data_IF_538527641941
#
_entry.id   IF_538527641941
#
_cell.length_a   1.000
_cell.length_b   1.000
_cell.length_c   1.000
_cell.angle_alpha   90.00
_cell.angle_beta   90.00
_cell.angle_gamma   90.00
#
_symmetry.space_group_name_H-M   'P 1'
#
loop_
_entity.id
_entity.type
_entity.pdbx_description
1 polymer ?
#
# COMPACT_ATOMS: atom_id res chain seq x y z
N UNK A 1 27.10 -6.61 45.42
CA UNK A 1 27.03 -7.62 44.80
C UNK A 1 25.47 -7.52 44.15
N UNK A 2 24.04 -7.20 44.54
CA UNK A 2 22.96 -7.54 44.11
C UNK A 2 23.00 -6.19 42.96
N UNK A 3 23.61 -5.21 43.59
CA UNK A 3 23.30 -3.92 42.12
C UNK A 3 24.13 -4.08 41.09
N UNK A 4 24.96 -4.86 41.06
CA UNK A 4 26.12 -5.24 39.50
C UNK A 4 25.24 -6.35 38.56
N UNK A 5 24.65 -7.08 39.19
CA UNK A 5 23.92 -8.40 38.72
C UNK A 5 22.53 -7.44 37.93
N UNK A 6 21.89 -6.62 38.67
CA UNK A 6 20.79 -5.55 37.82
C UNK A 6 20.87 -4.78 36.87
N UNK A 7 22.34 -4.16 36.51
CA UNK A 7 22.68 -3.57 35.64
C UNK A 7 23.37 -4.06 34.34
N UNK A 8 23.70 -5.30 34.72
CA UNK A 8 23.91 -6.77 33.60
C UNK A 8 22.65 -6.77 32.86
N UNK A 9 21.44 -7.04 33.34
CA UNK A 9 20.21 -7.60 33.05
C UNK A 9 19.52 -6.34 32.20
N UNK A 10 19.94 -5.36 32.51
CA UNK A 10 19.33 -4.43 31.73
C UNK A 10 19.61 -4.19 30.04
N UNK A 11 21.13 -4.36 30.05
CA UNK A 11 21.79 -4.19 28.80
C UNK A 11 21.89 -5.62 27.90
N UNK A 12 21.18 -6.62 28.54
CA UNK A 12 20.74 -7.53 27.47
C UNK A 12 18.84 -7.03 26.41
N UNK A 13 18.39 -6.07 26.62
CA UNK A 13 17.53 -6.18 25.71
C UNK A 13 17.46 -5.11 24.55
N UNK A 14 18.57 -5.09 24.23
CA UNK A 14 18.71 -4.13 23.11
C UNK A 14 18.84 -4.85 22.28
N UNK A 15 19.37 -6.36 22.11
CA UNK A 15 19.98 -7.42 20.86
C UNK A 15 18.44 -7.62 20.00
N UNK A 16 17.60 -7.22 20.33
CA UNK A 16 16.22 -7.43 19.39
C UNK A 16 16.76 -6.40 18.06
N UNK A 17 17.22 -6.41 17.21
CA UNK A 17 17.32 -5.54 15.80
C UNK A 17 16.04 -5.12 14.74
N UNK A 18 15.21 -5.10 15.76
CA UNK A 18 13.93 -4.55 14.85
C UNK A 18 13.95 -2.85 15.04
N UNK A 19 14.66 -2.56 13.34
CA UNK A 19 15.19 -1.21 13.19
C UNK A 19 13.40 -0.75 12.93
N UNK A 20 13.03 0.08 13.28
CA UNK A 20 11.66 0.50 12.97
C UNK A 20 11.79 0.78 11.25
N UNK A 21 11.04 0.78 10.39
CA UNK A 21 11.05 0.92 8.64
C UNK A 21 10.85 2.27 8.38
N UNK A 22 10.31 3.14 9.14
CA UNK A 22 10.77 4.75 9.02
C UNK A 22 12.26 5.04 10.03
N UNK A 23 13.31 4.54 10.17
CA UNK A 23 14.55 5.23 11.03
C UNK A 23 14.85 6.18 9.98
N UNK A 24 14.88 7.78 10.79
CA UNK A 24 15.16 8.78 10.41
C UNK A 24 14.28 9.67 9.88
N UNK A 25 12.94 8.98 10.28
CA UNK A 25 11.69 10.27 9.94
C UNK A 25 11.53 9.64 8.14
N UNK A 26 10.50 11.48 7.66
CA UNK A 26 11.27 11.94 6.14
C UNK A 26 12.25 12.19 5.58
N UNK A 27 13.54 12.24 6.17
CA UNK A 27 14.64 12.22 5.70
C UNK A 27 15.32 10.80 6.23
N UNK A 28 15.41 10.00 6.15
CA UNK A 28 15.64 8.84 5.83
C UNK A 28 15.55 8.08 4.83
N UNK A 29 16.71 7.70 4.24
CA UNK A 29 17.29 6.91 3.20
C UNK A 29 16.32 6.32 2.50
N UNK A 30 15.03 5.74 3.16
CA UNK A 30 13.99 4.52 2.52
C UNK A 30 13.14 5.95 2.11
N UNK A 31 13.07 6.90 2.97
CA UNK A 31 12.04 8.06 2.50
C UNK A 31 12.39 9.12 1.14
N UNK A 32 14.11 9.17 0.88
CA UNK A 32 14.27 9.47 -0.18
C UNK A 32 14.00 8.64 -1.75
N UNK A 33 14.33 7.20 -1.15
CA UNK A 33 14.24 6.16 -2.42
C UNK A 33 12.75 6.25 -2.56
N UNK A 34 11.68 6.38 -1.71
CA UNK A 34 10.42 6.26 -1.83
C UNK A 34 9.59 7.51 -2.46
N UNK A 35 10.28 8.41 -2.35
CA UNK A 35 10.03 9.87 -3.33
C UNK A 35 10.56 9.73 -4.72
N UNK A 36 11.64 9.21 -5.31
CA UNK A 36 12.14 8.83 -6.18
C UNK A 36 11.11 7.52 -7.38
N UNK A 37 9.71 7.46 -6.82
CA UNK A 37 9.34 6.37 -6.95
C UNK A 37 7.76 7.56 -8.10
N UNK A 38 7.96 7.25 -9.45
CA UNK A 38 6.77 7.80 -9.83
C UNK A 38 5.73 7.26 -10.11
N UNK A 39 4.50 7.17 -10.24
CA UNK A 39 3.52 6.86 -10.62
C UNK A 39 2.80 7.57 -11.76
N UNK A 40 2.74 6.13 -12.84
CA UNK A 40 1.79 6.62 -14.21
C UNK A 40 0.73 6.72 -14.13
N UNK A 41 -0.35 7.54 -14.92
CA UNK A 41 -1.83 7.15 -14.35
C UNK A 41 -2.32 5.97 -14.66
N UNK A 42 -3.04 5.90 -13.37
CA UNK A 42 -3.90 4.58 -13.84
C UNK A 42 -5.36 4.56 -14.06
N UNK A 43 -6.12 3.79 -14.89
CA UNK A 43 -7.32 4.17 -15.91
C UNK A 43 -8.24 3.80 -14.80
N UNK A 44 -9.66 4.12 -14.64
CA UNK A 44 -10.58 4.59 -14.11
C UNK A 44 -10.80 5.60 -12.67
N UNK A 45 -11.53 5.29 -12.69
CA UNK A 45 -12.28 6.00 -10.81
C UNK A 45 -11.46 4.85 -9.95
N UNK A 46 -11.14 4.21 -9.59
CA UNK A 46 -10.27 3.47 -8.87
C UNK A 46 -8.86 3.83 -9.08
N UNK A 47 -8.73 3.57 -10.27
CA UNK A 47 -7.19 3.92 -10.24
C UNK A 47 -6.59 5.55 -10.10
N UNK A 48 -7.58 6.62 -10.60
CA UNK A 48 -7.64 7.85 -9.42
C UNK A 48 -6.89 7.59 -8.00
N UNK A 49 -8.12 7.06 -7.45
CA UNK A 49 -8.11 6.98 -6.16
C UNK A 49 -7.00 6.18 -5.78
N UNK A 50 -6.60 5.42 -6.19
CA UNK A 50 -5.40 4.48 -5.75
C UNK A 50 -3.78 5.03 -6.21
N UNK A 51 -4.17 5.93 -7.58
CA UNK A 51 -2.50 6.97 -7.43
C UNK A 51 -2.59 7.68 -6.70
N UNK A 52 -3.56 8.44 -6.19
CA UNK A 52 -3.50 9.95 -5.30
C UNK A 52 -2.65 9.08 -4.21
N UNK A 53 -3.75 7.93 -3.12
CA UNK A 53 -3.51 7.49 -2.01
C UNK A 53 -1.98 6.87 -2.39
N UNK A 54 -1.33 6.38 -3.46
CA UNK A 54 0.27 6.24 -4.13
C UNK A 54 1.15 7.38 -3.61
N UNK A 55 0.52 8.39 -4.42
CA UNK A 55 1.69 9.80 -4.07
C UNK A 55 1.77 10.46 -3.14
N UNK A 56 0.70 10.33 -2.12
CA UNK A 56 0.46 10.89 -0.80
C UNK A 56 1.39 10.05 0.09
N UNK A 57 1.01 8.61 -0.08
CA UNK A 57 2.54 8.09 0.90
C UNK A 57 3.81 7.85 0.22
N UNK A 58 3.80 7.99 -1.04
CA UNK A 58 5.25 8.12 -1.44
C UNK A 58 6.15 9.26 -1.42
N UNK A 59 5.26 10.25 -0.96
CA UNK A 59 5.59 11.73 -0.94
C UNK A 59 6.43 12.19 -2.25
N UNK A 60 6.00 11.83 -3.08
CA UNK A 60 6.35 12.16 -4.87
C UNK A 60 5.57 13.17 -5.40
N UNK A 61 6.43 13.62 -5.28
CA UNK A 61 5.74 15.60 -6.71
C UNK A 61 5.52 15.44 -7.82
N UNK A 62 6.04 14.31 -8.41
CA UNK A 62 6.04 13.74 -9.66
C UNK A 62 6.63 14.35 -10.52
N UNK A 63 7.64 14.20 -10.16
CA UNK A 63 8.66 14.51 -10.96
C UNK A 63 9.27 13.25 -12.05
N UNK A 64 9.17 14.08 -13.25
CA UNK A 64 9.79 13.05 -14.65
C UNK A 64 11.02 12.38 -15.06
N UNK A 65 11.73 12.80 -13.83
CA UNK A 65 13.06 12.36 -13.85
C UNK A 65 13.70 11.06 -12.32
N UNK A 66 11.81 10.48 -12.27
CA UNK A 66 12.34 9.67 -10.64
C UNK A 66 13.00 8.28 -11.14
N UNK A 67 14.20 7.39 -10.42
CA UNK A 67 14.49 6.82 -10.87
C UNK A 67 14.26 4.69 -10.72
N UNK A 68 12.50 5.14 -9.87
CA UNK A 68 11.77 4.20 -10.51
C UNK A 68 10.71 4.34 -11.07
N UNK A 69 9.77 3.63 -11.46
CA UNK A 69 8.50 3.61 -11.94
C UNK A 69 7.93 2.74 -11.43
N UNK A 70 6.48 2.45 -11.01
CA UNK A 70 5.48 1.95 -9.97
C UNK A 70 4.34 1.23 -11.01
N UNK A 71 4.57 0.78 -12.06
CA UNK A 71 3.61 0.04 -13.18
C UNK A 71 2.32 -0.08 -12.25
N UNK A 72 1.06 -0.19 -11.95
CA UNK A 72 0.12 -0.64 -11.31
C UNK A 72 -1.25 -1.32 -12.26
N UNK A 73 -1.92 -2.43 -12.20
CA UNK A 73 -2.85 -3.04 -13.09
C UNK A 73 -3.91 -3.07 -11.84
N UNK A 74 -5.25 -2.26 -11.82
CA UNK A 74 -6.45 -2.97 -10.83
C UNK A 74 -7.70 -3.63 -11.83
N UNK A 75 -7.87 -4.41 -11.01
CA UNK A 75 -9.54 -5.24 -10.71
C UNK A 75 -10.08 -4.87 -9.75
N UNK A 76 -11.07 -4.64 -10.13
CA UNK A 76 -12.16 -3.72 -9.14
C UNK A 76 -13.64 -4.60 -9.61
N UNK A 77 -13.70 -5.14 -8.23
CA UNK A 77 -15.21 -6.25 -8.60
C UNK A 77 -16.51 -5.86 -7.33
N UNK A 78 -17.44 -5.71 -8.33
CA UNK A 78 -18.93 -5.16 -7.00
C UNK A 78 -19.34 -6.85 -6.92
N UNK A 79 -19.99 -7.61 -6.23
CA UNK A 79 -20.30 -8.65 -6.24
C UNK A 79 -21.74 -9.23 -4.96
N UNK A 80 -23.21 -9.06 -5.64
CA UNK A 80 -24.14 -9.36 -4.76
C UNK A 80 -23.58 -10.84 -3.85
N UNK A 81 -23.97 -10.35 -2.18
CA UNK A 81 -24.21 -11.67 -1.74
C UNK A 81 -25.82 -11.86 -1.17
N UNK A 82 -26.19 -13.09 -1.29
CA UNK A 82 -27.53 -13.54 -0.65
C UNK A 82 -28.64 -12.71 -1.39
N UNK A 83 -29.25 -13.58 -1.41
CA UNK A 83 -30.73 -13.26 -1.54
C UNK A 83 -31.55 -13.11 -0.44
N UNK A 84 -32.01 -12.32 -0.54
CA UNK A 84 -33.64 -12.28 0.56
C UNK A 84 -34.78 -12.70 -0.08
N UNK A 85 -35.56 -13.41 0.65
CA UNK A 85 -36.68 -14.23 0.29
C UNK A 85 -37.59 -13.87 -0.62
N UNK A 86 -37.57 -12.27 -1.11
CA UNK A 86 -38.67 -11.65 -2.18
C UNK A 86 -36.95 -11.88 -3.03
N UNK A 87 -36.09 -12.39 -3.58
CA UNK A 87 -35.45 -11.95 -4.24
C UNK A 87 -34.33 -10.93 -4.10
N UNK A 88 -34.44 -10.03 -3.61
CA UNK A 88 -33.43 -9.28 -3.45
C UNK A 88 -32.33 -9.19 -2.90
N UNK A 89 -31.09 -8.68 -3.38
CA UNK A 89 -29.76 -8.37 -2.48
C UNK A 89 -29.65 -7.70 -1.53
N UNK A 90 -29.53 -7.88 -0.82
CA UNK A 90 -29.01 -7.33 0.91
C UNK A 90 -27.86 -6.89 1.12
N UNK A 91 -26.92 -7.55 0.88
CA UNK A 91 -25.55 -6.96 0.68
C UNK A 91 -24.48 -7.48 -0.65
N UNK A 92 -23.54 -6.48 -0.68
CA UNK A 92 -22.86 -6.43 -1.42
C UNK A 92 -21.43 -6.57 -1.19
N UNK A 93 -20.34 -7.43 -1.79
CA UNK A 93 -18.92 -7.49 -1.74
C UNK A 93 -18.58 -6.63 -2.61
N UNK A 94 -17.47 -5.32 -2.74
CA UNK A 94 -16.57 -4.93 -2.85
C UNK A 94 -14.73 -5.37 -2.93
N UNK A 95 -14.18 -5.69 -3.89
CA UNK A 95 -13.20 -6.47 -4.14
C UNK A 95 -12.29 -5.40 -5.14
N UNK A 96 -11.21 -4.75 -4.35
CA UNK A 96 -10.08 -3.96 -5.26
C UNK A 96 -8.75 -4.82 -4.95
N UNK A 97 -8.63 -5.33 -6.49
CA UNK A 97 -7.32 -6.14 -5.98
C UNK A 97 -5.75 -5.26 -6.86
N UNK A 98 -5.00 -5.64 -7.06
CA UNK A 98 -3.73 -4.45 -7.62
C UNK A 98 -2.69 -5.80 -8.07
N UNK A 99 -2.11 -5.72 -9.20
CA UNK A 99 -0.71 -6.71 -9.54
C UNK A 99 -0.04 -4.82 -10.09
N UNK A 100 1.35 -5.17 -9.25
CA UNK A 100 2.31 -3.65 -9.59
C UNK A 100 3.24 -4.32 -9.67
N UNK A 101 4.60 -3.66 -10.65
CA UNK A 101 5.54 -3.88 -10.51
C UNK A 101 6.19 -2.25 -9.93
N UNK A 102 7.31 -2.65 -9.95
CA UNK A 102 8.39 -1.58 -9.10
C UNK A 102 9.67 -1.78 -10.19
N UNK A 103 9.62 -0.68 -11.40
CA UNK A 103 10.84 -1.10 -12.29
C UNK A 103 11.94 0.28 -12.45
N UNK A 104 13.28 -0.56 -12.24
CA UNK A 104 14.04 0.92 -12.14
C UNK A 104 14.40 1.26 -13.75
N UNK A 105 13.99 2.85 -13.85
CA UNK A 105 13.92 3.61 -15.32
C UNK A 105 15.36 3.67 -15.84
N UNK A 106 15.92 3.39 -15.54
CA UNK A 106 17.44 3.52 -16.14
C UNK A 106 17.44 2.55 -16.95
N UNK A 107 17.07 0.88 -16.51
CA UNK A 107 17.93 -0.23 -17.12
C UNK A 107 16.86 -1.37 -17.42
N UNK A 108 15.65 -0.61 -16.70
CA UNK A 108 14.40 -1.39 -17.39
C UNK A 108 14.03 -2.60 -16.43
N UNK A 109 14.72 -2.73 -15.47
CA UNK A 109 14.90 -4.25 -14.52
C UNK A 109 13.82 -3.68 -13.54
N UNK A 110 13.00 -5.37 -13.88
CA UNK A 110 11.64 -5.49 -12.48
C UNK A 110 12.39 -5.67 -11.06
N UNK A 111 12.44 -4.48 -10.69
CA UNK A 111 12.78 -4.79 -8.80
C UNK A 111 11.99 -5.50 -7.79
N UNK A 112 10.65 -5.49 -8.60
CA UNK A 112 9.56 -6.31 -7.51
C UNK A 112 8.15 -6.53 -8.60
N UNK A 113 7.54 -7.56 -8.77
CA UNK A 113 6.39 -7.68 -9.29
C UNK A 113 5.80 -8.58 -8.07
N UNK A 114 4.19 -8.19 -7.50
CA UNK A 114 3.64 -8.35 -6.79
C UNK A 114 2.13 -7.99 -6.69
N UNK A 115 1.47 -8.64 -5.60
CA UNK A 115 -0.18 -8.25 -6.12
C UNK A 115 -0.27 -7.81 -4.38
N UNK A 116 -0.90 -6.71 -3.85
CA UNK A 116 -2.16 -6.33 -3.26
C UNK A 116 -3.74 -6.50 -3.50
N UNK A 117 -4.35 -6.32 -2.37
CA UNK A 117 -6.08 -6.26 -2.24
C UNK A 117 -6.73 -6.25 -1.12
N UNK A 118 -8.06 -5.97 -1.32
CA UNK A 118 -8.85 -6.05 0.15
C UNK A 118 -10.05 -6.37 -0.72
N UNK A 119 -11.06 -6.33 0.20
CA UNK A 119 -12.17 -6.56 0.29
C UNK A 119 -13.34 -6.03 0.86
N UNK A 120 -14.82 -5.05 1.10
CA UNK A 120 -15.44 -4.67 1.74
C UNK A 120 -16.97 -5.20 1.74
N UNK A 121 -17.70 -5.12 2.59
CA UNK A 121 -18.83 -5.47 2.19
C UNK A 121 -19.42 -4.50 2.52
N UNK A 122 -20.19 -4.13 1.47
CA UNK A 122 -21.67 -2.94 1.50
C UNK A 122 -22.67 -3.25 1.42
N UNK A 123 -23.97 -3.02 2.43
CA UNK A 123 -25.01 -3.39 2.67
C UNK A 123 -26.11 -2.59 1.84
N UNK A 124 -27.06 -3.43 1.10
CA UNK A 124 -27.63 -2.58 0.69
C UNK A 124 -29.29 -2.29 1.00
N UNK A 125 -29.40 -0.97 1.30
CA UNK A 125 -30.58 -0.56 1.50
C UNK A 125 -31.44 0.08 0.65
N UNK A 126 -32.77 0.46 0.94
CA UNK A 126 -34.05 0.86 0.14
C UNK A 126 -33.98 2.12 -0.21
N UNK A 127 -32.63 2.49 0.16
CA UNK A 127 -32.56 4.10 -0.53
C UNK A 127 -31.59 3.70 -1.62
N UNK A 128 -31.22 3.57 -2.79
CA UNK A 128 -30.96 3.20 -3.77
C UNK A 128 -29.22 4.67 -3.94
N UNK A 129 -29.06 5.99 -3.78
CA UNK A 129 -28.81 6.93 -3.24
C UNK A 129 -27.49 6.63 -2.31
N UNK A 130 -28.10 6.07 -1.26
CA UNK A 130 -27.42 5.68 0.36
C UNK A 130 -26.47 4.57 -0.63
N UNK A 131 -26.87 3.38 -1.09
CA UNK A 131 -26.07 2.31 -1.43
C UNK A 131 -25.48 2.84 -2.36
N UNK A 132 -25.13 3.95 -3.38
CA UNK A 132 -24.14 4.24 -4.35
C UNK A 132 -23.45 5.07 -3.41
N UNK A 133 -23.74 5.48 -2.05
CA UNK A 133 -22.97 6.17 -1.58
C UNK A 133 -22.05 5.06 -0.50
N UNK A 134 -22.92 4.50 -0.28
CA UNK A 134 -21.66 3.07 0.51
C UNK A 134 -20.79 3.18 -0.34
N UNK A 135 -21.18 2.04 -1.31
CA UNK A 135 -19.96 1.52 -2.45
C UNK A 135 -18.98 2.37 -3.19
N UNK A 136 -18.83 3.79 -2.90
CA UNK A 136 -18.10 5.10 -3.25
C UNK A 136 -17.39 4.59 -1.87
N UNK A 137 -17.67 4.86 -0.74
CA UNK A 137 -16.97 4.95 0.44
C UNK A 137 -16.30 3.80 0.62
N UNK A 138 -16.46 2.47 0.36
CA UNK A 138 -16.04 1.44 0.09
C UNK A 138 -14.45 1.10 -0.61
N UNK A 139 -14.85 1.95 -2.15
CA UNK A 139 -13.51 1.77 -2.75
C UNK A 139 -12.75 3.08 -2.55
N UNK A 140 -13.36 4.05 -1.90
CA UNK A 140 -12.35 4.89 -1.12
C UNK A 140 -11.50 4.08 0.07
N UNK A 141 -11.95 3.89 0.65
CA UNK A 141 -11.17 3.07 1.79
C UNK A 141 -10.43 2.06 1.44
N UNK A 142 -10.54 1.07 0.45
CA UNK A 142 -10.07 0.02 -0.63
C UNK A 142 -8.75 0.40 -0.89
N UNK A 143 -9.03 1.36 -1.67
CA UNK A 143 -7.97 2.08 -2.43
C UNK A 143 -6.76 2.63 -1.70
N UNK A 144 -7.23 3.53 -0.16
CA UNK A 144 -6.13 3.34 0.86
C UNK A 144 -5.45 2.15 1.16
N UNK A 145 -5.94 0.92 1.48
CA UNK A 145 -5.63 0.00 2.07
C UNK A 145 -4.94 -0.81 1.21
N UNK A 146 -5.46 -1.01 -0.10
CA UNK A 146 -3.99 -1.40 -1.28
C UNK A 146 -3.23 -0.64 -1.68
N UNK A 147 -3.35 0.99 -1.11
CA UNK A 147 -2.06 1.74 -1.22
C UNK A 147 -1.23 1.18 -0.20
N UNK A 148 -1.43 1.28 1.08
CA UNK A 148 -0.44 1.21 2.28
C UNK A 148 0.32 -0.30 2.00
N UNK A 149 -0.55 -1.23 1.31
CA UNK A 149 0.24 -2.61 1.32
C UNK A 149 1.05 -2.48 0.38
N UNK A 150 1.27 -1.84 -0.95
CA UNK A 150 2.27 -1.69 -1.89
C UNK A 150 3.63 -1.00 -1.28
N UNK A 151 2.79 0.08 -1.21
CA UNK A 151 3.97 0.88 -0.22
C UNK A 151 4.75 0.61 0.88
N UNK A 152 4.40 -0.71 1.65
CA UNK A 152 4.86 -1.73 2.40
C UNK A 152 5.74 -2.64 1.97
N UNK A 153 5.39 -2.99 1.07
CA UNK A 153 6.46 -3.86 0.19
C UNK A 153 7.85 -2.95 -1.32
N UNK A 154 7.26 -1.64 -1.47
CA UNK A 154 8.19 -1.21 -1.90
C UNK A 154 9.07 -0.55 -1.00
N UNK A 155 8.76 -0.18 0.06
CA UNK A 155 9.51 0.19 0.84
C UNK A 155 10.29 -0.81 1.16
N UNK A 156 10.40 -2.17 1.32
CA UNK A 156 11.26 -2.93 2.19
C UNK A 156 11.86 -3.48 1.06
N UNK A 157 11.55 -3.65 -0.22
CA UNK A 157 12.26 -3.99 -1.30
C UNK A 157 13.41 -2.51 -1.68
N UNK A 158 13.21 -1.54 -1.57
CA UNK A 158 14.35 -0.66 -1.94
C UNK A 158 15.55 -0.38 -0.28
N UNK A 159 14.80 -0.81 0.61
CA UNK A 159 15.66 -1.05 1.63
C UNK A 159 16.40 -2.26 1.56
N UNK A 160 16.35 -3.39 1.01
CA UNK A 160 16.79 -4.89 0.54
C UNK A 160 18.08 -4.11 -0.39
N UNK A 161 17.73 -3.76 -1.47
CA UNK A 161 18.31 -3.11 -2.99
C UNK A 161 19.86 -2.24 -2.01
N UNK A 162 19.26 -1.33 -1.00
CA UNK A 162 20.43 -0.27 -0.93
C UNK A 162 21.52 -0.99 0.21
N UNK A 163 20.99 -2.07 0.92
CA UNK A 163 22.04 -2.87 1.46
C UNK A 163 23.15 -3.84 0.83
N UNK A 164 22.61 -3.92 -0.31
CA UNK A 164 23.64 -4.92 -1.10
C UNK A 164 25.26 -3.68 -2.07
N UNK A 165 24.84 -2.33 -2.24
CA UNK A 165 25.52 -1.50 -2.73
C UNK A 165 26.92 -0.87 -1.55
N UNK A 166 26.75 -1.00 -0.41
CA UNK A 166 27.41 -0.89 0.85
C UNK A 166 28.51 -1.48 1.21
N UNK A 167 28.86 -2.82 0.52
CA UNK A 167 29.60 -3.58 0.44
C UNK A 167 30.99 -3.57 -0.59
#
# INVERSE_FOLDING_TARGET
MKRLAVLCGALALDSCGLQPMYAGGGNGIVAHALADVSVPVIAGQQGWLVRNALIDRLGTSGQSSARYRLDVRLDDKLEGLGLLGNDTIARERRTLRARYQLVDSQDGKILLDATAGSDAGVDVVSSEYATIAAEQTALENLARVVADQIVAKVSLRLRSGGSTASQ
#
